data_IF_129232888490
#
_entry.id   IF_129232888490
#
_cell.length_a   1.000
_cell.length_b   1.000
_cell.length_c   1.000
_cell.angle_alpha   90.00
_cell.angle_beta   90.00
_cell.angle_gamma   90.00
#
_symmetry.space_group_name_H-M   'P 1'
#
loop_
_entity.id
_entity.type
_entity.pdbx_description
1 polymer ?
#
# COMPACT_ATOMS: atom_id res chain seq x y z
N UNK A 1 1.71 4.22 4.95
CA UNK A 1 0.58 4.24 4.21
C UNK A 1 1.12 1.98 4.16
N UNK A 2 -0.31 1.55 3.89
CA UNK A 2 0.46 0.25 4.38
C UNK A 2 0.00 -0.15 2.68
N UNK A 3 1.25 -0.20 1.51
CA UNK A 3 0.84 -0.71 0.03
C UNK A 3 1.22 -2.83 -0.07
N UNK A 4 -0.09 -2.94 -0.74
CA UNK A 4 -0.11 -4.24 -1.05
C UNK A 4 0.62 -4.10 -2.55
N UNK A 5 1.52 -5.15 -2.79
CA UNK A 5 2.53 -5.25 -3.63
C UNK A 5 3.00 -6.70 -4.11
N UNK A 6 3.01 -7.25 -6.18
CA UNK A 6 3.21 -8.50 -6.11
C UNK A 6 4.56 -8.58 -5.75
N UNK A 7 5.04 -9.84 -5.11
CA UNK A 7 6.41 -10.07 -4.84
C UNK A 7 6.83 -11.41 -5.07
N UNK A 8 5.57 -12.41 -5.26
CA UNK A 8 6.08 -13.42 -5.71
C UNK A 8 5.16 -13.70 -6.84
N UNK A 9 5.12 -13.40 -8.18
CA UNK A 9 4.45 -13.10 -9.05
C UNK A 9 4.51 -14.65 -9.75
N UNK A 10 5.29 -15.69 -9.83
CA UNK A 10 4.89 -17.46 -9.84
C UNK A 10 4.33 -17.95 -8.91
N UNK A 11 3.83 -17.60 -7.53
CA UNK A 11 2.79 -18.61 -6.57
C UNK A 11 1.53 -18.25 -6.99
N UNK A 12 1.05 -19.05 -6.25
CA UNK A 12 -0.40 -19.15 -6.13
C UNK A 12 -1.18 -17.75 -6.04
N UNK A 13 -1.78 -17.22 -6.77
CA UNK A 13 -3.33 -16.02 -6.94
C UNK A 13 -3.01 -15.50 -5.68
N UNK A 14 -3.48 -16.54 -4.31
CA UNK A 14 -3.59 -15.83 -3.10
C UNK A 14 -2.32 -15.65 -2.13
N UNK A 15 -1.04 -15.87 -2.64
CA UNK A 15 0.07 -15.99 -2.20
C UNK A 15 1.02 -15.12 -2.88
N UNK A 16 0.67 -14.00 -3.88
CA UNK A 16 1.04 -13.29 -4.94
C UNK A 16 1.68 -12.23 -4.34
N UNK A 17 1.11 -11.63 -3.68
CA UNK A 17 1.01 -10.29 -2.64
C UNK A 17 1.26 -10.20 -1.44
N UNK A 18 2.60 -9.38 -1.37
CA UNK A 18 2.76 -9.17 0.55
C UNK A 18 2.26 -7.55 0.49
N UNK A 19 2.19 -7.44 2.15
CA UNK A 19 1.41 -6.12 2.57
C UNK A 19 2.84 -5.35 3.11
N UNK A 20 3.38 -4.31 2.81
CA UNK A 20 4.44 -3.63 2.87
C UNK A 20 4.38 -1.87 3.78
N UNK A 21 4.94 -1.63 5.29
CA UNK A 21 4.82 -0.13 5.66
C UNK A 21 5.50 0.70 4.57
N UNK A 22 5.01 1.71 3.93
CA UNK A 22 5.91 3.07 3.60
C UNK A 22 5.30 4.00 4.02
N UNK A 23 6.93 4.25 4.75
CA UNK A 23 6.97 6.13 5.37
C UNK A 23 6.20 7.23 3.98
N UNK A 24 5.10 7.72 4.80
CA UNK A 24 4.61 8.66 3.73
C UNK A 24 5.66 10.11 3.43
N UNK A 25 6.89 9.67 3.87
CA UNK A 25 8.18 11.11 4.15
C UNK A 25 8.66 10.32 3.44
N UNK A 26 9.11 8.97 2.61
CA UNK A 26 10.10 8.29 2.03
C UNK A 26 9.99 8.61 0.65
N UNK A 27 11.60 9.40 0.70
CA UNK A 27 12.10 9.43 -0.73
C UNK A 27 11.25 8.74 -2.29
N UNK A 28 10.46 9.49 -2.93
CA UNK A 28 9.68 8.76 -3.74
C UNK A 28 9.04 8.70 -3.69
N UNK A 29 8.13 9.07 -2.15
CA UNK A 29 6.78 9.10 -2.29
C UNK A 29 6.05 10.65 -2.56
N UNK A 30 4.96 10.31 -3.05
CA UNK A 30 4.07 11.68 -3.12
C UNK A 30 3.01 11.33 -3.37
N UNK A 31 2.43 12.18 -2.29
CA UNK A 31 0.55 12.41 -2.81
C UNK A 31 0.44 13.07 -3.97
N UNK A 32 -0.13 12.09 -5.04
CA UNK A 32 -0.44 13.42 -6.15
C UNK A 32 -1.28 14.52 -6.34
N UNK A 33 -2.57 14.11 -5.68
CA UNK A 33 -3.57 14.88 -5.36
C UNK A 33 -4.61 13.82 -4.61
N UNK A 34 -5.85 14.60 -3.62
CA UNK A 34 -6.93 14.38 -3.37
C UNK A 34 -7.89 13.99 -5.04
N UNK A 35 -8.76 12.87 -4.78
CA UNK A 35 -9.79 12.82 -5.51
C UNK A 35 -11.28 13.49 -5.10
N UNK A 36 -11.98 13.88 -5.81
CA UNK A 36 -13.06 14.28 -5.50
C UNK A 36 -14.20 13.50 -5.43
N UNK A 37 -15.24 12.58 -3.76
CA UNK A 37 -16.08 11.90 -4.14
C UNK A 37 -17.06 12.97 -4.09
N UNK A 38 -18.09 12.81 -4.74
CA UNK A 38 -19.28 14.00 -5.04
C UNK A 38 -19.24 15.09 -5.10
N UNK A 39 -18.12 15.30 -5.48
CA UNK A 39 -17.75 16.92 -5.86
C UNK A 39 -16.66 17.48 -4.58
N UNK A 40 -16.72 16.64 -3.47
CA UNK A 40 -15.93 16.91 -2.16
C UNK A 40 -14.68 15.98 -2.19
N UNK A 41 -13.64 16.69 -2.23
CA UNK A 41 -12.01 16.05 -2.20
C UNK A 41 -11.80 15.67 -0.35
N UNK A 42 -12.42 16.64 0.38
CA UNK A 42 -11.87 16.47 1.74
C UNK A 42 -10.83 16.87 2.07
N UNK A 43 -10.15 16.87 3.28
CA UNK A 43 -9.25 18.01 3.37
C UNK A 43 -8.35 16.99 4.36
N UNK A 44 -6.85 16.98 4.19
CA UNK A 44 -5.73 16.20 5.16
C UNK A 44 -6.08 14.81 4.92
N UNK A 45 -6.47 13.94 6.07
CA UNK A 45 -6.08 12.38 6.69
C UNK A 45 -7.16 12.09 6.11
N UNK A 46 -8.77 13.10 6.09
CA UNK A 46 -9.94 12.00 5.85
C UNK A 46 -10.42 12.69 4.09
N UNK A 47 -9.77 12.46 3.09
CA UNK A 47 -10.05 12.36 2.13
C UNK A 47 -9.65 10.96 1.23
N UNK A 48 -9.48 10.87 -0.35
CA UNK A 48 -9.22 9.89 -0.54
C UNK A 48 -7.96 10.42 -2.23
N UNK A 49 -6.92 9.84 -1.58
CA UNK A 49 -5.50 10.12 -2.24
C UNK A 49 -5.33 9.49 -3.42
N UNK A 50 -4.62 10.11 -4.84
CA UNK A 50 -3.74 9.38 -5.49
C UNK A 50 -2.44 9.39 -5.13
N UNK A 51 -1.54 8.27 -4.89
CA UNK A 51 -0.29 8.09 -4.73
C UNK A 51 0.68 7.43 -5.85
N UNK A 52 1.58 8.35 -5.58
CA UNK A 52 3.03 8.13 -6.50
C UNK A 52 3.95 7.40 -5.94
N UNK A 53 4.48 6.06 -6.27
CA UNK A 53 6.08 5.72 -5.60
C UNK A 53 6.79 5.56 -6.89
N UNK A 54 7.70 6.37 -6.54
CA UNK A 54 8.88 6.50 -7.57
C UNK A 54 10.39 6.25 -6.64
N UNK A 55 10.13 4.93 -7.15
CA UNK A 55 11.81 4.42 -6.83
C UNK A 55 12.00 4.55 -5.38
N UNK A 56 11.57 4.29 -4.65
CA UNK A 56 10.85 4.11 -3.18
C UNK A 56 11.86 2.98 -2.94
N UNK A 57 12.37 3.30 -1.55
CA UNK A 57 13.17 1.54 -0.66
C UNK A 57 12.85 2.08 0.62
N UNK A 58 12.24 0.98 0.97
CA UNK A 58 12.34 0.21 2.49
C UNK A 58 13.03 -0.63 2.92
N UNK A 59 13.76 -0.78 3.91
CA UNK A 59 14.13 -2.06 4.48
C UNK A 59 12.93 -3.65 4.49
N UNK A 60 13.30 -4.56 4.77
CA UNK A 60 12.68 -5.38 4.29
C UNK A 60 11.84 -6.07 5.94
N UNK A 61 12.43 -5.72 7.02
CA UNK A 61 11.25 -5.54 7.75
C UNK A 61 10.21 -4.47 8.47
N UNK A 62 9.99 -3.71 7.35
CA UNK A 62 8.79 -2.61 6.74
C UNK A 62 7.73 -4.11 6.06
N UNK A 63 7.90 -5.08 5.94
CA UNK A 63 7.25 -6.10 5.23
C UNK A 63 6.42 -6.48 6.77
N UNK A 64 4.81 -6.57 6.73
CA UNK A 64 3.84 -7.26 7.64
C UNK A 64 4.17 -8.83 6.99
N UNK A 65 4.05 -9.56 8.03
CA UNK A 65 4.55 -10.94 7.87
C UNK A 65 5.26 -11.61 7.15
N UNK A 66 5.15 -12.76 6.37
CA UNK A 66 5.59 -13.36 5.58
C UNK A 66 5.47 -13.34 4.44
N UNK A 67 6.90 -13.24 3.52
CA UNK A 67 6.36 -13.05 1.98
C UNK A 67 5.46 -13.50 1.22
N UNK A 68 4.13 -12.94 0.65
CA UNK A 68 2.78 -13.79 -0.06
C UNK A 68 1.83 -13.75 0.86
N UNK A 69 2.09 -13.28 2.15
CA UNK A 69 0.82 -13.47 2.75
C UNK A 69 -0.09 -12.37 2.87
N UNK A 70 0.04 -11.16 1.92
CA UNK A 70 -0.52 -10.32 1.90
C UNK A 70 -2.24 -10.54 1.98
N UNK A 71 -2.50 -11.27 0.97
CA UNK A 71 -4.32 -11.55 0.86
C UNK A 71 -5.05 -11.85 1.99
N UNK A 72 -4.42 -13.08 2.55
CA UNK A 72 -4.87 -13.08 4.14
C UNK A 72 -4.56 -12.40 5.02
N UNK A 73 -3.66 -11.05 5.56
CA UNK A 73 -3.33 -10.37 6.19
C UNK A 73 -4.54 -8.81 6.18
N UNK A 74 -4.98 -8.89 4.26
CA UNK A 74 -6.08 -8.37 3.91
C UNK A 74 -7.22 -8.52 4.46
N UNK A 75 -7.78 -9.84 4.65
CA UNK A 75 -8.94 -10.97 4.96
C UNK A 75 -8.93 -10.77 6.21
N UNK A 76 -8.29 -10.89 7.03
CA UNK A 76 -7.91 -10.72 9.07
C UNK A 76 -7.92 -9.49 9.42
N UNK A 77 -8.16 -8.38 8.34
CA UNK A 77 -8.70 -6.69 8.86
C UNK A 77 -10.11 -6.52 7.82
N UNK A 78 -10.70 -7.22 7.73
CA UNK A 78 -12.01 -7.68 7.43
C UNK A 78 -12.87 -8.38 8.36
N UNK A 79 -12.29 -9.12 9.04
CA UNK A 79 -12.75 -10.13 9.77
C UNK A 79 -13.59 -9.44 11.46
#
# INVERSE_FOLDING_TARGET
CVVMAVTAPEARPHQRASMIVVPTDAPGFSLVRNLPVMGEAGEGWLSHGEVRLSGVRVPVDHRLGEEGQGFALAQERLG
#
